data_IF_838137528221
#
_entry.id   IF_838137528221
#
_cell.length_a   1.000
_cell.length_b   1.000
_cell.length_c   1.000
_cell.angle_alpha   90.00
_cell.angle_beta   90.00
_cell.angle_gamma   90.00
#
_symmetry.space_group_name_H-M   'P 1'
#
loop_
_entity.id
_entity.type
_entity.pdbx_description
1 polymer ?
#
# COMPACT_ATOMS: atom_id res chain seq x y z
N UNK A 1 -6.38 -8.89 -7.28
CA UNK A 1 -5.27 -7.77 -7.26
C UNK A 1 -4.67 -8.61 -6.21
N UNK A 2 -4.35 -9.60 -6.26
CA UNK A 2 -3.43 -10.00 -5.51
C UNK A 2 -1.74 -10.22 -6.33
N UNK A 3 -1.98 -9.56 -7.69
CA UNK A 3 -0.34 -9.45 -7.87
C UNK A 3 -0.15 -8.64 -8.57
N UNK A 4 -0.80 -7.08 -8.37
CA UNK A 4 -0.32 -6.08 -8.70
C UNK A 4 0.24 -5.40 -7.60
N UNK A 5 0.11 -5.81 -6.49
CA UNK A 5 0.73 -5.04 -5.38
C UNK A 5 1.93 -5.50 -4.82
N UNK A 6 2.28 -7.27 -5.23
CA UNK A 6 3.13 -8.64 -5.37
C UNK A 6 4.10 -7.89 -6.21
N UNK A 7 3.77 -6.74 -7.10
CA UNK A 7 4.96 -6.96 -8.26
C UNK A 7 5.92 -6.18 -7.58
N UNK A 8 6.63 -5.21 -6.21
CA UNK A 8 7.23 -5.11 -5.35
C UNK A 8 8.06 -6.13 -4.64
N UNK A 9 7.68 -7.13 -4.53
CA UNK A 9 8.35 -8.89 -4.37
C UNK A 9 8.68 -9.49 -5.38
N UNK A 10 9.54 -8.68 -6.23
CA UNK A 10 10.79 -9.72 -6.58
C UNK A 10 10.45 -11.05 -5.99
N UNK A 11 10.42 -12.41 -7.07
CA UNK A 11 10.51 -13.68 -5.82
C UNK A 11 11.59 -13.57 -4.93
N UNK A 12 11.16 -13.78 -3.58
CA UNK A 12 11.97 -13.81 -2.58
C UNK A 12 11.85 -15.66 -2.47
N UNK A 13 12.33 -16.56 -2.74
CA UNK A 13 13.22 -17.49 -2.22
C UNK A 13 12.09 -17.27 -0.63
N UNK A 14 11.26 -18.29 -0.16
CA UNK A 14 10.66 -18.58 0.96
C UNK A 14 11.93 -19.16 2.41
N UNK A 15 12.71 -19.21 1.80
CA UNK A 15 13.97 -19.60 2.63
C UNK A 15 15.21 -19.08 2.25
N UNK A 16 15.99 -18.13 2.60
CA UNK A 16 17.28 -17.80 2.47
C UNK A 16 17.84 -16.60 3.54
N UNK A 17 19.55 -16.79 2.94
CA UNK A 17 20.28 -16.04 4.30
C UNK A 17 19.81 -14.31 4.07
N UNK A 18 18.94 -13.77 3.21
CA UNK A 18 18.66 -12.72 3.15
C UNK A 18 17.25 -12.05 4.47
N UNK A 19 16.78 -13.53 4.82
CA UNK A 19 15.57 -13.39 5.58
C UNK A 19 15.71 -13.34 6.36
N UNK A 20 16.92 -14.30 7.33
CA UNK A 20 17.64 -14.17 8.07
C UNK A 20 18.19 -12.85 8.88
N UNK A 21 18.39 -12.03 7.63
CA UNK A 21 19.16 -10.80 8.26
C UNK A 21 18.22 -9.75 9.33
N UNK A 22 19.25 -8.97 10.21
CA UNK A 22 18.27 -8.20 11.03
C UNK A 22 17.69 -7.19 10.85
N UNK A 23 18.07 -6.58 9.38
CA UNK A 23 17.34 -5.78 8.67
C UNK A 23 15.51 -6.18 7.94
N UNK A 24 15.87 -7.67 7.43
CA UNK A 24 14.86 -8.03 7.24
C UNK A 24 13.87 -8.15 8.12
N UNK A 25 14.40 -9.17 9.30
CA UNK A 25 13.50 -9.11 10.79
C UNK A 25 12.58 -8.01 10.87
N UNK A 26 13.53 -6.84 11.29
CA UNK A 26 12.98 -5.67 11.55
C UNK A 26 11.94 -5.11 10.87
N UNK A 27 12.25 -5.12 9.36
CA UNK A 27 10.79 -4.22 8.51
C UNK A 27 9.73 -5.23 8.39
N UNK A 28 9.67 -6.64 8.34
CA UNK A 28 8.77 -7.65 8.50
C UNK A 28 7.80 -7.24 9.95
N UNK A 29 8.66 -7.09 11.38
CA UNK A 29 7.95 -6.70 12.15
C UNK A 29 7.16 -5.48 12.51
N UNK A 30 7.55 -4.76 11.19
CA UNK A 30 7.08 -2.78 10.91
C UNK A 30 5.92 -3.15 9.82
N UNK A 31 5.95 -4.22 9.44
CA UNK A 31 4.89 -4.56 8.30
C UNK A 31 3.41 -4.23 8.38
N UNK A 32 2.71 -4.77 9.74
CA UNK A 32 1.60 -4.38 9.89
C UNK A 32 1.28 -2.72 9.59
N UNK A 33 1.98 -1.68 10.30
CA UNK A 33 1.88 -0.65 9.86
C UNK A 33 1.30 -0.18 8.03
N UNK A 34 2.42 -0.75 7.21
CA UNK A 34 1.88 -0.87 5.90
C UNK A 34 0.59 -1.18 4.97
N UNK A 35 0.35 -2.97 5.84
CA UNK A 35 -0.78 -3.00 5.84
C UNK A 35 -2.20 -2.52 5.97
N UNK A 36 -1.94 -2.24 7.22
CA UNK A 36 -3.35 -1.00 7.94
C UNK A 36 -3.83 -0.35 6.92
N UNK A 37 -2.59 0.49 6.33
CA UNK A 37 -3.08 1.22 5.21
C UNK A 37 -3.38 1.02 3.78
N UNK A 38 -3.32 -0.41 3.31
CA UNK A 38 -2.93 -0.49 2.32
C UNK A 38 -4.70 -1.73 2.12
N UNK A 39 -4.89 -2.35 3.60
CA UNK A 39 -6.46 -2.58 3.41
C UNK A 39 -7.62 -1.52 3.54
N UNK A 40 -7.08 -0.04 4.30
CA UNK A 40 -7.96 1.02 4.11
C UNK A 40 -8.01 1.41 2.83
N UNK A 41 -7.13 1.32 2.13
CA UNK A 41 -6.80 2.25 0.57
C UNK A 41 -7.70 0.97 -0.29
N UNK A 42 -7.33 -0.27 -0.27
CA UNK A 42 -8.13 -1.24 -1.01
C UNK A 42 -9.72 -1.25 -0.75
N UNK A 43 -9.99 -1.58 0.64
CA UNK A 43 -11.62 -2.33 0.76
C UNK A 43 -12.05 -0.21 1.29
N UNK A 44 -12.16 0.72 1.44
CA UNK A 44 -12.64 1.86 2.21
C UNK A 44 -12.35 2.94 0.88
N UNK A 45 -11.47 2.75 -0.04
CA UNK A 45 -11.52 3.78 -0.85
C UNK A 45 -11.12 3.19 -2.20
N UNK A 46 -11.96 2.09 -2.34
CA UNK A 46 -12.54 1.36 -3.82
C UNK A 46 -11.23 1.31 -4.08
N UNK A 47 -9.69 0.81 -4.10
CA UNK A 47 -8.42 0.15 -5.15
C UNK A 47 -8.49 -0.70 -4.84
N UNK A 48 -9.05 -2.24 -4.06
CA UNK A 48 -9.22 -3.00 -4.25
C UNK A 48 -9.99 -3.52 -6.21
N UNK A 49 -11.17 -2.89 -6.67
CA UNK A 49 -11.18 -3.16 -7.94
C UNK A 49 -10.45 -1.97 -8.95
N UNK A 50 -10.22 -2.74 -10.07
CA UNK A 50 -9.27 -1.92 -11.01
C UNK A 50 -10.16 -0.77 -12.38
N UNK A 51 -10.14 0.47 -12.09
CA UNK A 51 -10.87 1.36 -13.02
C UNK A 51 -10.69 1.37 -14.20
N UNK A 52 -10.06 1.44 -14.74
CA UNK A 52 -9.24 1.07 -15.99
C UNK A 52 -8.23 -0.61 -15.92
N UNK A 53 -7.99 -1.15 -17.37
CA UNK A 53 -7.16 -1.58 -17.77
C UNK A 53 -5.33 -1.47 -18.03
N UNK A 54 -4.32 -2.19 -18.03
CA UNK A 54 -3.50 -1.98 -18.33
C UNK A 54 -2.84 -0.72 -17.03
N UNK A 55 -1.34 -1.14 -17.39
CA UNK A 55 -0.20 -0.72 -16.43
C UNK A 55 -0.71 0.98 -15.79
N UNK A 56 -0.93 1.51 -17.15
CA UNK A 56 -0.80 3.41 -16.73
C UNK A 56 -1.90 3.41 -16.24
N UNK A 57 -3.07 2.97 -16.41
CA UNK A 57 -4.00 3.36 -15.57
C UNK A 57 -4.55 2.78 -14.33
N UNK A 58 -3.76 2.14 -14.05
CA UNK A 58 -3.71 1.65 -12.60
C UNK A 58 -2.81 1.91 -11.79
N UNK A 59 -1.91 2.89 -12.63
CA UNK A 59 -0.68 4.56 -12.36
C UNK A 59 -1.80 5.08 -11.46
N UNK A 60 -2.19 5.75 -12.77
CA UNK A 60 -3.35 6.61 -12.51
C UNK A 60 -4.20 6.56 -11.21
N UNK A 61 -4.63 5.50 -11.03
CA UNK A 61 -5.74 4.92 -10.13
C UNK A 61 -4.91 5.38 -8.71
N UNK A 62 -3.75 4.37 -8.94
CA UNK A 62 -2.98 4.81 -7.24
C UNK A 62 -2.62 6.19 -7.02
N UNK A 63 -2.04 6.96 -7.72
CA UNK A 63 -1.70 8.04 -7.32
C UNK A 63 -2.91 8.93 -6.85
N UNK A 64 -3.80 8.74 -7.78
CA UNK A 64 -4.87 9.48 -7.74
C UNK A 64 -5.84 9.05 -6.00
N UNK A 65 -6.01 7.90 -6.29
CA UNK A 65 -6.47 7.42 -5.01
C UNK A 65 -5.53 7.70 -3.27
N UNK A 66 -3.94 7.88 -3.34
CA UNK A 66 -3.47 8.28 -2.38
C UNK A 66 -3.51 9.70 -2.61
N UNK A 67 -3.79 10.32 -3.40
CA UNK A 67 -3.67 11.79 -3.08
C UNK A 67 -4.81 12.63 -2.18
N UNK A 68 -6.20 11.56 -2.49
CA UNK A 68 -7.39 12.08 -2.08
C UNK A 68 -7.11 11.88 -0.78
N UNK A 69 -7.04 10.36 -0.53
CA UNK A 69 -7.04 9.97 0.62
C UNK A 69 -6.10 10.86 2.26
N UNK A 70 -5.39 11.29 1.22
CA UNK A 70 -4.10 12.09 2.20
C UNK A 70 -4.55 13.39 2.71
N UNK A 71 -5.31 13.86 1.33
CA UNK A 71 -5.74 15.48 1.67
C UNK A 71 -7.41 15.19 2.58
N UNK A 72 -8.19 14.57 2.43
CA UNK A 72 -8.92 14.16 3.28
C UNK A 72 -8.69 13.94 4.90
N UNK A 73 -7.30 12.89 5.45
CA UNK A 73 -6.53 13.36 6.33
C UNK A 73 -6.37 14.58 6.86
N UNK A 74 -5.58 15.08 6.00
CA UNK A 74 -5.05 16.76 6.50
C UNK A 74 -6.53 17.53 6.90
N UNK A 75 -7.30 17.28 5.92
CA UNK A 75 -8.46 18.17 6.80
C UNK A 75 -9.59 17.89 7.44
N UNK A 76 -9.21 16.42 7.76
CA UNK A 76 -9.46 15.70 9.14
C UNK A 76 -8.49 16.33 10.47
N UNK A 77 -7.75 16.39 10.10
CA UNK A 77 -6.69 17.07 11.03
C UNK A 77 -7.03 18.43 11.60
N UNK A 78 -7.03 18.96 10.43
CA UNK A 78 -7.61 20.48 10.77
C UNK A 78 -8.45 20.95 11.56
N UNK A 79 -9.44 19.85 10.94
CA UNK A 79 -10.92 20.03 11.98
C UNK A 79 -11.18 19.70 13.18
N UNK A 80 -10.45 18.90 13.58
CA UNK A 80 -10.16 18.32 14.67
C UNK A 80 -9.20 19.18 15.93
N UNK A 81 -8.31 20.35 15.34
CA UNK A 81 -7.53 21.30 15.53
C UNK A 81 -8.06 22.34 15.83
N UNK A 82 -9.41 22.60 15.19
CA UNK A 82 -10.09 23.74 15.48
C UNK A 82 -11.35 23.91 16.21
#
# INVERSE_FOLDING_TARGET
MSNCCNSLYVEKPKSGPFQETEEFKRLARERYKIEAKNSELKNKHGYAQASAAGSFGMQIQGATTIFAVNLKRILKLLNEKG
#
